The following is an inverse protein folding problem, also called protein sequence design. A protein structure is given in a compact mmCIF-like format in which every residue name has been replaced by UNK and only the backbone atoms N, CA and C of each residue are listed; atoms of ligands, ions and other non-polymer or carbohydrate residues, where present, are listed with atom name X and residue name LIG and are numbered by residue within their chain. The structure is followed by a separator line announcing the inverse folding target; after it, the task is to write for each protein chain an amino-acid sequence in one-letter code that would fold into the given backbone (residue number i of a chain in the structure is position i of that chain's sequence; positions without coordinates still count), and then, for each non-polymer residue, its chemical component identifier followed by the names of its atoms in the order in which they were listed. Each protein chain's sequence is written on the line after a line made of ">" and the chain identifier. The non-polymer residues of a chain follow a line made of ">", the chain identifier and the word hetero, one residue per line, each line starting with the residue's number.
data_IF_382674284696
#
_entry.id   IF_382674284696
#
_cell.length_a   1.000
_cell.length_b   1.000
_cell.length_c   1.000
_cell.angle_alpha   90.00
_cell.angle_beta   90.00
_cell.angle_gamma   90.00
#
_symmetry.space_group_name_H-M   'P 1'
#
loop_
_entity.id
_entity.type
_entity.pdbx_description
1 polymer ?
#
# COMPACT_ATOMS: atom_id res chain seq x y z
N UNK A 1 -6.41 -16.54 -6.22
CA UNK A 1 -7.64 -16.82 -6.14
C UNK A 1 -8.24 -15.83 -4.99
N UNK A 2 -9.42 -15.41 -4.85
CA UNK A 2 -10.08 -14.85 -4.09
C UNK A 2 -11.66 -14.68 -3.62
N UNK A 3 -11.87 -15.01 -2.43
CA UNK A 3 -13.19 -15.39 -2.01
C UNK A 3 -13.83 -14.66 -0.85
N UNK A 4 -14.82 -14.01 -0.65
CA UNK A 4 -16.21 -12.86 -0.05
C UNK A 4 -16.50 -13.88 0.26
N UNK A 5 -17.10 -14.00 1.92
CA UNK A 5 -17.95 -14.56 2.80
C UNK A 5 -19.23 -13.60 3.16
N UNK A 6 -20.20 -14.47 3.44
CA UNK A 6 -21.38 -13.49 3.73
C UNK A 6 -21.68 -13.00 5.59
N UNK A 7 -20.14 -12.73 6.19
CA UNK A 7 -19.66 -12.15 7.34
C UNK A 7 -19.22 -10.87 7.11
N UNK A 8 -18.53 -10.58 5.79
CA UNK A 8 -18.11 -9.46 5.22
C UNK A 8 -16.54 -9.66 5.20
N UNK A 9 -16.22 -10.87 5.66
CA UNK A 9 -14.34 -11.02 5.16
C UNK A 9 -14.08 -11.40 4.00
N UNK A 10 -13.18 -10.87 3.06
CA UNK A 10 -12.68 -11.02 2.16
C UNK A 10 -11.28 -11.56 2.33
N UNK A 11 -10.59 -12.35 1.67
CA UNK A 11 -9.62 -13.11 1.28
C UNK A 11 -8.73 -13.61 -0.18
N UNK A 12 -7.87 -12.60 -0.12
CA UNK A 12 -7.44 -12.81 -1.56
C UNK A 12 -5.81 -13.32 -1.28
N UNK A 13 -5.22 -14.68 -2.43
CA UNK A 13 -4.44 -14.99 -2.04
C UNK A 13 -3.51 -15.02 -4.17
N UNK A 14 -2.14 -14.56 -3.83
CA UNK A 14 -1.54 -14.06 -5.42
C UNK A 14 -0.43 -14.24 -5.39
N UNK A 15 0.40 -13.77 -6.04
CA UNK A 15 1.89 -14.15 -6.57
C UNK A 15 2.18 -12.04 -6.90
N UNK A 16 3.18 -11.86 -6.39
CA UNK A 16 3.46 -10.44 -6.86
C UNK A 16 5.00 -10.64 -7.32
N UNK A 17 5.48 -9.94 -8.43
CA UNK A 17 6.85 -9.48 -8.99
C UNK A 17 7.18 -8.32 -9.01
N UNK A 18 8.53 -8.25 -9.66
CA UNK A 18 9.33 -6.83 -9.49
C UNK A 18 10.21 -7.20 -10.77
N UNK A 19 9.87 -6.18 -11.67
CA UNK A 19 10.55 -6.39 -12.82
C UNK A 19 11.46 -4.97 -13.02
N UNK A 20 13.04 -5.31 -13.40
CA UNK A 20 14.20 -4.75 -13.55
C UNK A 20 14.01 -3.49 -14.46
N UNK A 21 13.51 -2.38 -14.32
CA UNK A 21 12.91 -1.43 -15.30
C UNK A 21 13.79 0.24 -14.89
N UNK A 22 14.13 0.02 -13.92
CA UNK A 22 14.92 1.39 -13.12
C UNK A 22 15.86 1.15 -14.17
N UNK A 23 16.71 3.16 -14.76
CA UNK A 23 17.32 3.40 -15.66
C UNK A 23 18.54 3.62 -14.75
N UNK A 24 18.35 3.57 -13.64
CA UNK A 24 19.43 4.36 -12.52
C UNK A 24 19.62 3.13 -11.49
N UNK A 25 20.62 2.27 -11.36
CA UNK A 25 21.42 1.26 -10.64
C UNK A 25 21.19 1.25 -9.18
N UNK A 26 20.91 3.17 -9.39
CA UNK A 26 20.93 3.30 -7.37
C UNK A 26 19.48 3.38 -7.33
N UNK A 27 18.63 3.42 -8.05
CA UNK A 27 16.84 3.65 -7.64
C UNK A 27 16.25 2.20 -8.05
N UNK A 28 16.78 1.03 -8.30
CA UNK A 28 16.57 -0.71 -8.65
C UNK A 28 17.33 -1.20 -8.28
N UNK A 29 16.78 -2.56 -7.77
CA UNK A 29 16.95 -3.99 -7.76
C UNK A 29 18.09 -4.62 -8.89
N UNK A 30 17.56 -4.13 -9.87
CA UNK A 30 18.23 -4.81 -11.44
C UNK A 30 17.93 -6.56 -11.00
N UNK A 31 17.21 -7.02 -10.56
CA UNK A 31 16.79 -8.14 -10.13
C UNK A 31 15.35 -8.47 -10.44
N UNK A 32 14.53 -9.65 -10.89
CA UNK A 32 13.40 -10.28 -11.08
C UNK A 32 13.15 -10.74 -9.54
N UNK A 33 12.04 -9.55 -9.57
CA UNK A 33 12.08 -10.44 -7.80
C UNK A 33 10.40 -11.34 -7.89
N UNK A 34 10.01 -12.79 -7.39
CA UNK A 34 8.69 -12.90 -7.58
C UNK A 34 8.38 -13.59 -5.95
N UNK A 35 7.21 -13.71 -5.47
CA UNK A 35 6.73 -14.58 -4.31
C UNK A 35 5.66 -14.50 -4.37
N UNK A 36 4.68 -15.00 -3.01
CA UNK A 36 3.79 -14.94 -2.50
C UNK A 36 2.54 -13.58 -2.59
N UNK A 37 1.51 -12.89 -2.49
CA UNK A 37 1.21 -12.22 -1.53
C UNK A 37 -0.46 -12.91 -0.98
N UNK A 38 -1.11 -11.37 0.14
CA UNK A 38 -1.78 -12.37 0.42
C UNK A 38 -2.67 -11.03 0.98
N UNK A 39 -3.88 -10.56 0.59
CA UNK A 39 -4.73 -9.83 1.50
C UNK A 39 -6.02 -10.01 2.17
N UNK A 40 -6.23 -9.51 3.36
CA UNK A 40 -7.26 -10.06 4.14
C UNK A 40 -8.07 -8.79 4.62
N UNK A 41 -9.28 -8.78 4.12
CA UNK A 41 -10.17 -7.03 4.35
C UNK A 41 -11.68 -7.75 5.20
N UNK A 42 -11.87 -6.91 6.13
CA UNK A 42 -13.48 -7.02 6.54
C UNK A 42 -13.91 -6.10 6.82
N UNK A 43 -14.94 -6.06 5.16
CA UNK A 43 -16.27 -4.55 4.82
C UNK A 43 -16.85 -5.40 5.69
N UNK A 44 -17.60 -3.89 6.22
CA UNK A 44 -19.04 -3.24 6.96
C UNK A 44 -19.89 -2.17 5.76
N UNK A 45 -20.52 -1.57 6.56
CA UNK A 45 -21.78 -0.88 5.84
C UNK A 45 -20.74 0.33 6.45
N UNK A 46 -20.31 0.47 7.69
CA UNK A 46 -19.68 1.54 8.49
C UNK A 46 -18.26 1.59 8.17
N UNK A 47 -17.29 0.63 8.24
CA UNK A 47 -16.02 0.49 7.79
C UNK A 47 -15.60 -0.62 7.17
N UNK A 48 -13.77 -0.63 7.11
CA UNK A 48 -13.29 -1.25 5.58
C UNK A 48 -12.16 -1.33 7.16
N UNK A 49 -12.02 -2.65 7.22
CA UNK A 49 -10.39 -2.24 7.54
C UNK A 49 -9.56 -3.88 7.02
N UNK A 50 -8.32 -4.03 6.38
CA UNK A 50 -7.88 -4.89 6.14
C UNK A 50 -5.93 -4.92 5.90
N UNK A 51 -5.23 -5.58 5.32
CA UNK A 51 -4.32 -5.52 4.99
C UNK A 51 -3.99 -6.63 4.32
N UNK A 52 -2.70 -6.53 3.40
CA UNK A 52 -1.85 -6.85 2.19
C UNK A 52 -1.03 -6.96 2.85
N UNK A 53 -0.12 -8.45 2.52
CA UNK A 53 1.02 -8.76 2.97
C UNK A 53 1.53 -9.73 1.53
N UNK A 54 3.18 -8.95 1.70
CA UNK A 54 3.39 -9.62 0.49
C UNK A 54 5.75 -10.45 0.73
N UNK A 55 5.81 -11.36 0.66
CA UNK A 55 7.20 -11.74 0.27
C UNK A 55 7.63 -11.62 -0.78
N UNK A 56 9.17 -11.06 -1.00
CA UNK A 56 9.26 -11.21 -2.84
C UNK A 56 10.89 -11.85 -2.45
N UNK A 57 11.58 -12.44 -3.15
CA UNK A 57 12.83 -13.06 -3.56
C UNK A 57 13.23 -12.67 -5.13
N UNK A 58 14.41 -12.46 -4.87
CA UNK A 58 15.33 -12.84 -6.22
C UNK A 58 15.20 -13.99 -6.88
N UNK A 59 14.49 -13.93 -8.29
CA UNK A 59 14.92 -15.06 -9.25
C UNK A 59 16.07 -15.09 -10.30
N UNK A 60 16.52 -13.75 -10.87
CA UNK A 60 16.69 -13.79 -12.05
C UNK A 60 17.68 -12.42 -11.76
N UNK A 61 18.44 -12.03 -12.81
CA UNK A 61 18.98 -10.69 -12.54
C UNK A 61 20.39 -10.42 -12.53
N UNK A 62 21.10 -9.61 -11.85
CA UNK A 62 22.00 -9.00 -10.85
C UNK A 62 22.41 -10.04 -9.77
N UNK A 63 23.30 -10.45 -10.08
CA UNK A 63 23.74 -11.46 -9.04
C UNK A 63 24.97 -11.60 -7.64
N UNK A 64 25.36 -9.72 -7.67
CA UNK A 64 26.30 -9.41 -6.45
C UNK A 64 26.31 -9.36 -5.80
N UNK A 65 24.29 -9.21 -5.27
CA UNK A 65 23.55 -9.49 -3.75
C UNK A 65 22.50 -10.17 -4.36
N UNK A 66 22.09 -10.70 -2.87
CA UNK A 66 20.26 -11.31 -3.27
C UNK A 66 19.34 -10.20 -2.60
N UNK A 67 18.26 -10.03 -2.98
CA UNK A 67 17.20 -9.61 -2.70
C UNK A 67 15.79 -10.08 -1.97
N UNK A 68 15.81 -9.81 -0.66
CA UNK A 68 14.95 -11.13 0.23
C UNK A 68 14.05 -9.82 1.08
N UNK A 69 12.72 -9.46 0.38
CA UNK A 69 12.01 -8.31 0.99
C UNK A 69 10.41 -9.27 1.57
N UNK A 70 9.88 -8.48 2.82
CA UNK A 70 8.80 -8.82 3.14
C UNK A 70 8.09 -7.51 2.90
N UNK A 71 6.87 -6.92 2.53
CA UNK A 71 6.36 -6.01 2.82
C UNK A 71 4.52 -5.64 2.72
N UNK A 72 4.34 -4.98 3.09
CA UNK A 72 2.50 -4.98 2.95
C UNK A 72 1.90 -3.70 2.99
N UNK A 73 0.64 -3.39 2.74
CA UNK A 73 -0.31 -2.37 3.25
C UNK A 73 -1.16 -2.88 4.46
N UNK A 74 -1.53 -1.96 5.31
CA UNK A 74 -2.84 -2.12 5.97
C UNK A 74 -3.61 -0.81 6.07
N UNK A 75 -4.96 -1.12 5.89
CA UNK A 75 -5.85 0.17 5.43
C UNK A 75 -6.91 0.04 6.52
N UNK A 76 -7.55 1.17 6.91
CA UNK A 76 -8.70 1.43 7.09
C UNK A 76 -9.93 2.55 7.02
N UNK A 77 -11.07 2.38 6.82
CA UNK A 77 -11.99 3.56 6.39
C UNK A 77 -13.06 3.22 7.43
N UNK A 78 -13.49 4.08 7.96
CA UNK A 78 -14.94 4.77 8.61
C UNK A 78 -15.42 5.53 8.24
N UNK A 79 -16.88 5.10 7.84
CA UNK A 79 -17.32 5.83 7.14
C UNK A 79 -18.73 6.96 7.92
N UNK A 80 -18.29 8.53 8.04
CA UNK A 80 -18.53 9.03 8.40
C UNK A 80 -20.29 9.73 7.88
N UNK A 81 -20.91 10.37 8.27
CA UNK A 81 -22.12 11.33 7.64
C UNK A 81 -21.42 12.00 6.50
N UNK A 82 -22.42 11.85 5.31
CA UNK A 82 -22.14 13.59 3.92
C UNK A 82 -20.89 12.81 3.47
N UNK A 83 -20.97 11.74 3.26
CA UNK A 83 -19.43 11.61 2.31
C UNK A 83 -18.11 11.66 2.99
N UNK A 84 -17.91 12.35 4.13
CA UNK A 84 -16.99 12.26 4.90
C UNK A 84 -16.29 10.63 5.42
N UNK A 85 -14.73 10.41 6.03
CA UNK A 85 -14.24 9.05 5.58
C UNK A 85 -13.24 9.81 6.46
N UNK A 86 -12.69 8.62 7.64
CA UNK A 86 -11.44 8.80 8.01
C UNK A 86 -10.70 7.53 7.67
N UNK A 87 -9.76 7.48 6.98
CA UNK A 87 -8.83 6.76 6.48
C UNK A 87 -7.18 6.77 5.94
N UNK A 88 -6.71 5.89 6.13
CA UNK A 88 -5.39 5.53 6.12
C UNK A 88 -4.96 4.14 5.13
N UNK A 89 -4.08 3.98 4.38
CA UNK A 89 -3.02 3.07 3.63
C UNK A 89 -1.90 2.93 3.58
N UNK A 90 -1.26 3.10 4.79
CA UNK A 90 0.22 3.19 4.81
C UNK A 90 0.76 1.46 4.19
N UNK A 91 1.86 1.99 3.34
CA UNK A 91 2.47 0.84 3.25
C UNK A 91 3.84 0.71 3.46
N UNK A 92 4.41 -0.56 4.13
CA UNK A 92 5.52 -0.92 5.13
C UNK A 92 6.24 -1.72 4.33
N UNK A 93 7.93 -1.96 4.80
CA UNK A 93 8.69 -2.90 4.14
C UNK A 93 9.50 -3.38 5.09
N UNK A 94 10.25 -4.69 4.92
CA UNK A 94 11.11 -5.01 5.55
C UNK A 94 12.45 -5.79 4.78
N UNK A 95 13.48 -5.37 4.25
CA UNK A 95 14.69 -6.00 3.76
C UNK A 95 15.30 -7.17 5.08
N UNK A 96 15.68 -8.42 4.35
CA UNK A 96 15.81 -9.08 5.00
C UNK A 96 17.45 -9.16 5.11
N UNK A 97 17.70 -8.68 4.18
CA UNK A 97 19.20 -8.75 3.99
C UNK A 97 19.64 -7.66 4.04
N UNK A 98 19.11 -6.25 4.81
CA UNK A 98 19.60 -5.02 4.78
C UNK A 98 20.99 -4.94 6.72
N UNK A 99 21.55 -3.82 6.94
CA UNK A 99 21.75 -3.86 7.89
C UNK A 99 21.11 -3.92 9.08
N UNK A 100 21.75 -4.06 9.83
CA UNK A 100 20.60 -4.18 11.64
C UNK A 100 20.10 -3.38 12.06
N UNK A 101 20.37 -2.00 11.87
CA UNK A 101 19.33 -0.76 12.12
C UNK A 101 18.51 -0.58 10.54
N UNK A 102 18.73 -0.87 10.02
CA UNK A 102 18.19 -0.32 8.48
C UNK A 102 17.68 -0.90 7.98
N UNK A 103 16.72 -2.16 8.41
CA UNK A 103 15.88 -3.42 7.73
C UNK A 103 14.28 -2.96 7.51
N UNK A 104 13.82 -2.58 8.61
CA UNK A 104 12.29 -1.60 8.80
C UNK A 104 12.38 -0.14 8.12
N UNK A 105 11.06 -0.45 7.31
CA UNK A 105 10.08 0.82 6.98
C UNK A 105 8.46 0.74 7.65
N UNK A 106 8.02 1.40 8.38
CA UNK A 106 7.04 1.49 8.99
C UNK A 106 6.54 2.25 9.46
N UNK A 107 5.58 2.96 9.05
CA UNK A 107 4.49 4.24 8.91
C UNK A 107 3.56 3.94 9.65
N UNK A 108 2.88 4.93 10.43
CA UNK A 108 1.53 5.02 11.03
C UNK A 108 1.24 6.55 10.04
N UNK A 109 -0.23 5.88 9.66
CA UNK A 109 -0.62 6.76 8.90
C UNK A 109 -1.92 7.38 9.56
N UNK A 110 -2.86 8.43 8.99
CA UNK A 110 -4.09 8.74 9.62
C UNK A 110 -4.63 9.73 8.21
N UNK A 111 -5.70 9.57 8.11
CA UNK A 111 -6.09 10.63 6.93
C UNK A 111 -7.48 10.87 6.85
N UNK A 112 -8.00 12.36 6.28
CA UNK A 112 -9.82 12.15 5.86
C UNK A 112 -9.80 12.27 4.61
N UNK A 113 -10.98 12.13 4.32
CA UNK A 113 -11.54 12.29 3.00
C UNK A 113 -12.88 12.92 2.93
N UNK A 114 -13.08 13.25 1.55
CA UNK A 114 -14.71 13.82 1.23
C UNK A 114 -15.30 13.73 -0.38
N UNK A 115 -16.37 13.12 -0.07
CA UNK A 115 -16.81 12.74 -1.66
C UNK A 115 -18.28 13.74 -1.73
N UNK A 116 -17.97 14.62 -2.51
CA UNK A 116 -19.21 15.41 -2.73
C UNK A 116 -19.66 15.14 -4.19
N UNK A 117 -20.60 15.95 -5.08
CA UNK A 117 -20.86 15.96 -6.31
C UNK A 117 -20.55 17.41 -6.91
N UNK A 118 -19.86 17.58 -7.66
CA UNK A 118 -19.06 18.76 -8.33
C UNK A 118 -19.44 18.85 -10.11
N UNK A 119 -20.15 19.66 -10.45
CA UNK A 119 -20.31 19.64 -12.10
C UNK A 119 -21.44 18.47 -12.17
N UNK A 120 -21.92 17.88 -11.53
CA UNK A 120 -23.17 16.63 -12.21
C UNK A 120 -22.10 15.31 -11.45
N UNK A 121 -21.20 15.35 -11.45
CA UNK A 121 -20.30 14.23 -11.19
C UNK A 121 -19.40 13.83 -9.69
N UNK A 122 -19.25 13.09 -8.82
CA UNK A 122 -18.65 12.50 -7.56
C UNK A 122 -16.90 12.99 -7.93
N UNK A 123 -16.63 13.53 -6.57
CA UNK A 123 -15.45 13.65 -6.89
C UNK A 123 -14.96 13.51 -5.21
N UNK A 124 -13.76 12.55 -4.93
CA UNK A 124 -12.92 12.24 -4.31
C UNK A 124 -11.64 13.27 -3.39
N UNK A 125 -11.83 14.18 -2.40
CA UNK A 125 -11.34 14.46 -2.26
C UNK A 125 -10.50 13.92 -0.32
N UNK A 126 -9.01 13.93 -0.58
CA UNK A 126 -8.41 13.04 0.38
C UNK A 126 -7.02 13.72 0.54
N UNK A 127 -6.74 13.81 1.92
CA UNK A 127 -5.29 13.98 2.88
C UNK A 127 -4.92 12.62 3.80
N UNK A 128 -3.90 12.69 3.81
CA UNK A 128 -3.44 11.70 4.95
C UNK A 128 -2.07 12.32 5.01
N UNK A 129 -1.61 11.76 6.51
CA UNK A 129 -0.39 11.76 7.24
C UNK A 129 -0.03 11.02 7.50
N UNK A 130 1.44 10.46 7.34
CA UNK A 130 2.02 9.31 7.90
C UNK A 130 3.15 9.39 8.26
N UNK A 131 3.33 9.02 9.70
CA UNK A 131 4.66 9.22 10.29
C UNK A 131 5.53 7.82 10.13
N UNK A 132 7.04 8.07 10.10
CA UNK A 132 7.28 6.54 10.04
C UNK A 132 8.36 6.41 11.61
N UNK A 133 7.78 5.42 12.45
CA UNK A 133 7.86 5.18 13.09
C UNK A 133 9.66 4.20 13.15
N UNK A 134 9.85 3.51 12.08
CA UNK A 134 11.20 3.16 11.82
C UNK A 134 11.26 3.45 10.62
N UNK A 135 12.49 3.92 9.79
CA UNK A 135 13.15 3.49 8.64
C UNK A 135 14.15 3.27 8.12
N UNK A 136 14.44 2.21 7.03
CA UNK A 136 15.39 1.24 6.39
C UNK A 136 16.63 2.37 6.52
N UNK A 137 16.61 3.80 6.29
CA UNK A 137 17.43 4.77 5.11
C UNK A 137 17.48 6.27 6.42
N UNK A 138 18.70 6.22 6.92
CA UNK A 138 19.47 7.48 7.83
C UNK A 138 18.60 8.48 7.25
N UNK A 139 18.50 9.11 5.92
CA UNK A 139 18.04 9.87 4.77
C UNK A 139 16.57 9.65 4.75
N UNK A 140 15.70 8.86 5.58
CA UNK A 140 14.44 8.39 5.15
C UNK A 140 13.24 9.44 5.51
N UNK A 141 12.48 9.27 4.87
CA UNK A 141 11.23 10.64 5.45
C UNK A 141 10.85 10.37 6.76
N UNK A 142 11.10 11.29 7.77
CA UNK A 142 10.09 11.23 9.23
C UNK A 142 8.51 10.96 8.77
N UNK A 143 8.13 12.01 7.78
CA UNK A 143 6.91 11.65 7.58
C UNK A 143 6.46 11.59 6.13
N UNK A 144 5.36 11.42 5.71
CA UNK A 144 4.72 12.00 4.39
C UNK A 144 3.46 12.83 4.64
N UNK A 145 2.70 13.13 3.38
CA UNK A 145 1.52 13.57 2.80
C UNK A 145 1.29 13.48 1.82
N UNK A 146 0.11 13.03 1.78
CA UNK A 146 -0.53 12.02 0.82
C UNK A 146 -1.88 13.06 0.22
N UNK A 147 -2.12 13.74 -0.71
CA UNK A 147 -2.81 14.00 -1.38
C UNK A 147 -3.55 13.49 -2.23
N UNK A 148 -5.09 13.30 -2.59
CA UNK A 148 -5.61 12.37 -3.02
C UNK A 148 -7.00 13.20 -4.17
N UNK A 149 -6.80 12.99 -5.42
CA UNK A 149 -8.16 13.93 -6.02
C UNK A 149 -8.45 12.75 -6.82
N UNK A 150 -10.07 12.11 -6.87
CA UNK A 150 -10.02 11.35 -7.53
C UNK A 150 -11.76 11.11 -8.25
N UNK A 151 -12.10 12.05 -9.09
CA UNK A 151 -13.15 12.58 -10.17
C UNK A 151 -13.71 11.17 -10.65
N UNK A 152 -15.26 10.70 -10.65
CA UNK A 152 -15.89 9.72 -10.95
C UNK A 152 -16.05 10.12 -12.36
N UNK A 153 -15.79 9.47 -13.25
CA UNK A 153 -16.02 9.84 -14.72
C UNK A 153 -17.27 8.75 -15.45
N UNK A 154 -18.32 9.08 -15.38
CA UNK A 154 -19.23 8.34 -16.09
C UNK A 154 -19.13 7.73 -17.54
N UNK A 155 -19.16 6.28 -17.44
CA UNK A 155 -18.63 5.92 -19.07
C UNK A 155 -19.97 6.76 -20.05
N UNK A 156 -19.02 7.14 -21.43
CA UNK A 156 -19.82 7.40 -22.16
C UNK A 156 -20.66 6.84 -23.13
N UNK A 157 -20.96 5.59 -22.87
CA UNK A 157 -21.58 4.27 -23.65
C UNK A 157 -22.94 3.98 -22.60
#
# INVERSE_FOLDING_TARGET
>A
MGKSFSNGLVAVAGVVGSLPTATDDALGFDQYLLGPEIALGYVQKKYVIGALFSHQWDIAGENSYDTNITGGQYFYTVNLKEGWQVQAQPTWSYNHNGESSNKLTFPVGVGISKTMILGGSPWKFGVQYWHYVEQADEFGPDFQIRLSITPVITLPW
#
